data_IF_383540654367
#
_entry.id   IF_383540654367
#
_cell.length_a   1.000
_cell.length_b   1.000
_cell.length_c   1.000
_cell.angle_alpha   90.00
_cell.angle_beta   90.00
_cell.angle_gamma   90.00
#
_symmetry.space_group_name_H-M   'P 1'
#
loop_
_entity.id
_entity.type
_entity.pdbx_description
1 polymer ?
#
# COMPACT_ATOMS: atom_id res chain seq x y z
N UNK A 1 -3.89 13.49 -16.16
CA UNK A 1 -2.97 13.90 -15.46
C UNK A 1 -1.44 13.08 -15.73
N UNK A 2 -0.48 14.08 -15.31
CA UNK A 2 1.19 13.31 -15.66
C UNK A 2 1.35 12.01 -14.59
N UNK A 3 2.21 11.84 -14.53
CA UNK A 3 2.62 10.21 -14.16
C UNK A 3 3.74 11.02 -13.28
N UNK A 4 3.60 10.34 -11.77
CA UNK A 4 4.04 10.93 -10.73
C UNK A 4 5.26 9.96 -10.29
N UNK A 5 6.10 9.74 -9.27
CA UNK A 5 7.13 9.12 -8.85
C UNK A 5 6.50 8.73 -7.49
N UNK A 6 5.79 7.01 -7.08
CA UNK A 6 5.82 7.17 -5.83
C UNK A 6 6.33 7.76 -4.49
N UNK A 7 5.91 7.94 -3.57
CA UNK A 7 6.49 8.73 -2.44
C UNK A 7 8.23 7.38 -2.04
N UNK A 8 7.92 6.41 -2.06
CA UNK A 8 9.69 5.54 -1.93
C UNK A 8 10.48 6.05 -3.04
N UNK A 9 9.82 6.19 -3.80
CA UNK A 9 10.97 6.65 -5.02
C UNK A 9 11.38 7.58 -5.21
N UNK A 10 10.18 8.60 -5.15
CA UNK A 10 10.70 9.92 -4.90
C UNK A 10 11.96 10.28 -4.19
N UNK A 11 11.73 9.47 -2.32
CA UNK A 11 12.51 10.04 -1.72
C UNK A 11 14.05 9.53 -1.78
N UNK A 12 14.01 8.35 -2.86
CA UNK A 12 14.96 7.58 -3.02
C UNK A 12 16.29 8.38 -4.20
N UNK A 13 15.72 9.55 -4.88
CA UNK A 13 16.15 10.14 -5.45
C UNK A 13 17.06 11.77 -5.11
N UNK A 14 17.27 12.59 -5.67
CA UNK A 14 17.52 13.67 -5.44
C UNK A 14 16.79 14.64 -4.49
N UNK A 15 16.28 15.34 -4.06
CA UNK A 15 15.42 16.06 -3.23
C UNK A 15 14.57 17.63 -4.67
N UNK A 16 15.24 17.65 -5.29
CA UNK A 16 14.75 18.52 -6.88
C UNK A 16 13.94 17.20 -7.46
N UNK A 17 13.96 16.07 -7.61
CA UNK A 17 13.54 15.18 -7.95
C UNK A 17 11.96 15.18 -7.16
N UNK A 18 12.23 14.57 -6.08
CA UNK A 18 11.03 14.99 -5.20
C UNK A 18 9.86 16.26 -5.35
N UNK A 19 10.29 16.68 -5.38
CA UNK A 19 10.29 18.60 -5.46
C UNK A 19 9.38 18.63 -6.81
N UNK A 20 9.81 18.06 -7.96
CA UNK A 20 9.08 17.83 -8.76
C UNK A 20 7.95 17.17 -9.56
N UNK A 21 8.06 15.75 -8.99
CA UNK A 21 8.15 14.53 -9.32
C UNK A 21 7.17 13.86 -8.25
N UNK A 22 7.03 14.57 -7.53
CA UNK A 22 6.03 13.73 -6.00
C UNK A 22 4.63 13.98 -6.36
N UNK A 23 3.70 13.16 -6.04
CA UNK A 23 2.40 13.05 -6.62
C UNK A 23 1.60 13.50 -5.33
N UNK A 24 2.28 14.22 -4.80
CA UNK A 24 1.90 15.23 -3.53
C UNK A 24 1.56 16.25 -4.18
N UNK A 25 2.46 17.34 -5.03
CA UNK A 25 2.20 18.62 -6.13
C UNK A 25 2.18 18.35 -7.01
N UNK A 26 1.39 17.24 -7.25
CA UNK A 26 0.36 17.24 -8.99
C UNK A 26 -0.85 17.06 -8.48
N UNK A 27 -1.88 18.37 -9.39
CA UNK A 27 -3.12 18.25 -9.38
C UNK A 27 -3.88 16.63 -9.97
N UNK A 28 -4.86 16.63 -9.27
CA UNK A 28 -5.64 15.10 -9.64
C UNK A 28 -4.72 14.03 -9.31
N UNK A 29 -3.66 13.85 -8.49
CA UNK A 29 -2.74 13.01 -7.56
C UNK A 29 -3.36 12.46 -6.00
N UNK A 30 -4.33 13.44 -5.85
CA UNK A 30 -5.42 13.39 -4.37
C UNK A 30 -4.76 12.85 -3.15
N UNK A 31 -3.07 12.69 -2.92
CA UNK A 31 -2.36 12.71 -2.31
C UNK A 31 -1.77 11.60 -1.73
N UNK A 32 -1.63 10.63 -3.15
CA UNK A 32 -1.96 9.04 -3.14
C UNK A 32 -0.55 8.66 -3.04
N UNK A 33 -0.09 7.68 -2.43
CA UNK A 33 1.30 7.38 -2.14
C UNK A 33 1.91 6.92 -3.74
N UNK A 34 1.11 6.73 -4.40
CA UNK A 34 1.54 5.94 -5.72
C UNK A 34 1.98 4.83 -5.45
N UNK A 35 1.64 3.54 -4.53
CA UNK A 35 2.46 2.39 -3.89
C UNK A 35 1.34 1.03 -3.89
N UNK A 36 0.02 1.93 -4.15
CA UNK A 36 -1.21 1.12 -3.38
C UNK A 36 -1.07 -0.29 -3.85
N UNK A 37 -0.43 -0.54 -5.40
CA UNK A 37 -0.74 -1.95 -5.18
C UNK A 37 0.40 -2.97 -5.15
N UNK A 38 1.87 -1.91 -4.41
CA UNK A 38 3.06 -2.59 -4.04
C UNK A 38 2.42 -3.00 -2.46
N UNK A 39 1.73 -2.20 -1.70
CA UNK A 39 1.03 -2.36 -0.47
C UNK A 39 0.17 -3.57 -0.31
N UNK A 40 -0.53 -3.67 -1.61
CA UNK A 40 -1.82 -5.06 -1.51
C UNK A 40 -0.95 -5.91 -1.67
N UNK A 41 0.40 -5.69 -2.82
CA UNK A 41 1.45 -6.89 -3.03
C UNK A 41 2.56 -7.47 -2.05
N UNK A 42 2.88 -6.50 -1.01
CA UNK A 42 3.18 -7.09 0.17
C UNK A 42 2.45 -7.57 0.75
N UNK A 43 1.50 -7.24 1.46
CA UNK A 43 0.08 -7.72 1.68
C UNK A 43 -0.01 -9.54 1.79
N UNK A 44 -0.28 -9.62 0.31
CA UNK A 44 -0.80 -10.60 -0.26
C UNK A 44 0.60 -11.84 -0.23
N UNK A 45 2.13 -11.12 -0.28
CA UNK A 45 3.13 -11.89 -0.23
C UNK A 45 3.50 -12.40 0.77
N UNK A 46 3.19 -12.24 2.10
CA UNK A 46 2.56 -12.40 3.47
C UNK A 46 2.33 -13.55 3.44
N UNK A 47 1.32 -13.64 3.15
CA UNK A 47 0.13 -14.68 3.27
C UNK A 47 0.22 -15.47 2.60
N UNK A 48 0.70 -15.62 1.44
CA UNK A 48 1.22 -16.91 0.15
C UNK A 48 2.34 -17.46 1.23
N UNK A 49 3.33 -17.18 1.63
CA UNK A 49 4.24 -18.18 2.92
C UNK A 49 3.63 -19.18 3.17
N UNK A 50 2.56 -18.47 4.24
CA UNK A 50 1.49 -19.81 5.04
C UNK A 50 0.46 -19.99 4.31
N UNK A 51 -0.03 -19.93 3.26
CA UNK A 51 -1.02 -20.51 2.69
C UNK A 51 -0.72 -21.40 1.64
N UNK A 52 0.57 -21.43 1.00
CA UNK A 52 1.36 -21.99 -0.47
C UNK A 52 0.82 -23.53 -0.25
N UNK A 53 0.39 -23.98 1.22
CA UNK A 53 0.41 -25.52 1.20
C UNK A 53 -1.17 -26.49 1.74
N UNK A 54 -1.80 -25.33 1.90
CA UNK A 54 -3.53 -25.00 1.88
C UNK A 54 -4.49 -25.84 0.56
N UNK A 55 -5.22 -26.60 1.01
CA UNK A 55 -6.10 -26.70 -0.41
C UNK A 55 -6.66 -25.56 -0.94
N UNK A 56 -6.98 -25.67 -2.22
CA UNK A 56 -7.79 -24.52 -2.78
C UNK A 56 -8.75 -23.92 -2.20
N UNK A 57 -9.76 -24.52 -1.57
CA UNK A 57 -10.68 -24.14 -0.48
C UNK A 57 -10.51 -23.10 0.66
N UNK A 58 -9.40 -24.29 1.68
CA UNK A 58 -8.92 -23.65 2.86
C UNK A 58 -8.09 -22.40 2.24
N UNK A 59 -7.43 -22.73 1.11
CA UNK A 59 -6.71 -21.43 0.87
C UNK A 59 -7.31 -20.07 0.46
N UNK A 60 -8.66 -20.04 -0.37
CA UNK A 60 -9.46 -18.83 -0.71
C UNK A 60 -10.01 -18.56 0.69
N UNK A 61 -10.38 -18.89 1.75
CA UNK A 61 -11.45 -18.98 2.91
C UNK A 61 -10.33 -17.56 4.21
N UNK A 62 -9.17 -18.17 3.64
CA UNK A 62 -7.90 -17.54 4.46
C UNK A 62 -7.44 -16.61 3.80
N UNK A 63 -7.19 -16.65 2.45
CA UNK A 63 -7.05 -15.10 2.06
C UNK A 63 -8.24 -14.27 2.63
N UNK A 64 -9.50 -14.42 2.29
CA UNK A 64 -10.56 -13.50 2.57
C UNK A 64 -10.53 -12.90 4.08
N UNK A 65 -10.36 -14.14 4.83
CA UNK A 65 -10.10 -13.78 5.99
C UNK A 65 -9.27 -12.71 6.30
N UNK A 66 -8.28 -12.74 5.90
CA UNK A 66 -6.93 -11.84 6.17
C UNK A 66 -7.48 -10.74 5.39
N UNK A 67 -7.69 -10.79 4.32
CA UNK A 67 -8.11 -9.61 3.60
C UNK A 67 -9.19 -8.52 4.46
N UNK A 68 -10.01 -9.22 5.28
CA UNK A 68 -11.54 -8.55 6.36
C UNK A 68 -10.21 -8.22 7.68
N UNK A 69 -9.47 -8.49 7.92
CA UNK A 69 -8.62 -8.52 9.34
C UNK A 69 -8.21 -7.74 8.95
N UNK A 70 -7.47 -7.10 7.74
CA UNK A 70 -6.63 -6.11 7.51
C UNK A 70 -7.38 -4.89 7.12
N UNK A 71 -8.15 -4.64 6.39
CA UNK A 71 -9.47 -3.37 6.45
C UNK A 71 -9.61 -3.17 7.57
N UNK A 72 -9.96 -3.97 8.56
CA UNK A 72 -10.29 -3.85 9.79
C UNK A 72 -9.32 -3.18 10.95
N UNK A 73 -7.90 -3.23 10.33
CA UNK A 73 -6.76 -2.53 10.82
C UNK A 73 -6.61 -1.63 10.33
N UNK A 74 -7.22 -1.28 9.48
CA UNK A 74 -6.68 -0.34 8.61
C UNK A 74 -7.67 0.99 9.25
N UNK A 75 -9.27 0.86 9.70
CA UNK A 75 -9.63 1.41 10.16
C UNK A 75 -9.06 1.70 12.01
N UNK A 76 -8.66 0.93 12.78
CA UNK A 76 -8.35 0.80 14.14
C UNK A 76 -7.12 1.70 13.91
N UNK A 77 -6.11 1.40 13.45
CA UNK A 77 -4.97 2.46 12.89
C UNK A 77 -5.03 3.39 12.16
N UNK A 78 -6.16 3.96 11.70
CA UNK A 78 -6.22 5.43 10.77
C UNK A 78 -6.27 6.74 12.04
N UNK A 79 -6.29 6.68 13.09
CA UNK A 79 -6.31 7.80 14.15
C UNK A 79 -4.17 8.28 14.34
N UNK A 80 -4.20 6.57 14.36
CA UNK A 80 -2.53 7.27 14.77
C UNK A 80 -1.50 6.74 13.57
N UNK A 81 -2.01 7.03 12.44
CA UNK A 81 -1.66 7.42 11.20
C UNK A 81 -1.95 8.73 10.57
N UNK A 82 -2.99 9.14 11.06
CA UNK A 82 -3.18 10.46 10.69
C UNK A 82 -2.16 11.22 12.03
N UNK A 83 -2.16 11.15 13.19
CA UNK A 83 -1.57 11.89 14.04
C UNK A 83 0.53 11.88 13.64
N UNK A 84 1.35 10.86 13.09
CA UNK A 84 2.45 10.80 12.35
C UNK A 84 2.86 11.34 11.05
N UNK A 85 1.85 11.44 10.85
CA UNK A 85 1.57 11.95 9.30
C UNK A 85 3.13 13.33 8.48
#
# INVERSE_FOLDING_TARGET
MKPFLSVFHAKAHDFKCEVKWSGAYQDGAGLTLGEEVEQCNAFLSRIAVTTKHMSKAGRTDMLSLMAMRWNQQKFKNVATSLCHR
#
